data_IF_829876654974
#
_entry.id   IF_829876654974
#
_cell.length_a   1.000
_cell.length_b   1.000
_cell.length_c   1.000
_cell.angle_alpha   90.00
_cell.angle_beta   90.00
_cell.angle_gamma   90.00
#
_symmetry.space_group_name_H-M   'P 1'
#
loop_
_entity.id
_entity.type
_entity.pdbx_description
1 polymer ?
#
# COMPACT_ATOMS: atom_id res chain seq x y z
N UNK A 1 11.06 -27.41 -9.50
CA UNK A 1 11.13 -25.56 -10.13
C UNK A 1 10.41 -24.94 -8.60
N UNK A 2 10.63 -25.55 -7.38
CA UNK A 2 10.56 -24.81 -6.32
C UNK A 2 11.22 -23.52 -6.13
N UNK A 3 12.23 -23.62 -6.43
CA UNK A 3 13.43 -22.35 -6.57
C UNK A 3 13.35 -21.27 -7.17
N UNK A 4 12.87 -21.70 -8.25
CA UNK A 4 12.43 -20.55 -8.99
C UNK A 4 11.43 -19.33 -8.55
N UNK A 5 10.45 -19.95 -8.17
CA UNK A 5 9.32 -19.48 -7.46
C UNK A 5 10.06 -18.76 -6.10
N UNK A 6 10.21 -19.73 -4.88
CA UNK A 6 10.58 -18.88 -3.70
C UNK A 6 11.88 -17.57 -3.96
N UNK A 7 12.75 -17.51 -5.16
CA UNK A 7 13.49 -16.66 -5.55
C UNK A 7 12.17 -15.64 -6.13
N UNK A 8 11.63 -15.66 -6.47
CA UNK A 8 10.30 -14.92 -7.18
C UNK A 8 9.79 -13.75 -6.26
N UNK A 9 9.52 -15.11 -5.13
CA UNK A 9 8.86 -14.10 -4.10
C UNK A 9 10.02 -13.09 -2.94
N UNK A 10 11.14 -13.60 -3.22
CA UNK A 10 11.99 -13.31 -2.19
C UNK A 10 12.39 -11.83 -3.21
N UNK A 11 12.05 -11.61 -4.35
CA UNK A 11 12.42 -10.38 -4.80
C UNK A 11 11.58 -9.21 -5.04
N UNK A 12 10.16 -10.20 -5.05
CA UNK A 12 8.81 -9.28 -4.67
C UNK A 12 8.91 -8.30 -3.33
N UNK A 13 8.73 -9.55 -2.28
CA UNK A 13 9.29 -9.08 -1.11
C UNK A 13 10.36 -7.57 -0.91
N UNK A 14 11.62 -7.76 -1.60
CA UNK A 14 12.11 -6.77 -1.37
C UNK A 14 12.08 -5.54 -1.81
N UNK A 15 11.39 -5.25 -2.99
CA UNK A 15 10.56 -4.55 -3.88
C UNK A 15 9.69 -3.78 -2.79
N UNK A 16 8.57 -4.85 -2.43
CA UNK A 16 7.27 -4.41 -1.54
C UNK A 16 7.96 -3.43 0.15
N UNK A 17 9.28 -3.94 0.40
CA UNK A 17 9.42 -3.34 1.56
C UNK A 17 10.06 -2.25 1.56
N UNK A 18 11.01 -2.03 0.06
CA UNK A 18 11.10 -0.74 -0.40
C UNK A 18 10.17 0.57 -1.24
N UNK A 19 9.35 0.04 -1.74
CA UNK A 19 8.25 0.88 -1.58
C UNK A 19 7.24 1.56 -0.75
N UNK A 20 7.20 0.06 0.26
CA UNK A 20 6.61 0.55 1.62
C UNK A 20 6.95 1.80 2.51
N UNK A 21 8.65 1.66 2.39
CA UNK A 21 9.75 2.35 2.88
C UNK A 21 9.81 3.88 2.01
N UNK A 22 9.34 4.09 1.05
CA UNK A 22 9.11 5.38 0.14
C UNK A 22 7.98 6.32 0.84
N UNK A 23 7.01 5.27 0.61
CA UNK A 23 5.41 5.70 1.20
C UNK A 23 5.61 6.50 2.92
N UNK A 24 6.20 5.64 3.88
CA UNK A 24 6.34 6.17 5.09
C UNK A 24 7.46 7.47 4.95
N UNK A 25 8.19 7.85 3.97
CA UNK A 25 9.01 8.88 3.84
C UNK A 25 8.12 10.42 2.96
N UNK A 26 7.62 9.45 2.19
CA UNK A 26 7.11 11.10 1.76
C UNK A 26 5.35 10.88 2.38
N UNK A 27 4.95 10.40 3.31
CA UNK A 27 4.36 10.77 4.27
C UNK A 27 4.73 12.11 5.02
N UNK A 28 6.22 11.28 5.37
CA UNK A 28 6.58 12.40 6.35
C UNK A 28 6.98 13.59 5.91
N UNK A 29 7.58 13.45 4.57
CA UNK A 29 7.43 14.97 4.16
C UNK A 29 6.24 15.91 3.83
N UNK A 30 5.09 14.91 3.57
CA UNK A 30 3.95 15.82 3.41
C UNK A 30 3.45 16.20 4.67
N UNK A 31 4.23 15.44 5.99
CA UNK A 31 3.68 16.19 7.16
C UNK A 31 4.39 17.42 7.54
N UNK A 32 5.18 17.17 7.44
CA UNK A 32 7.08 18.22 7.30
C UNK A 32 6.05 19.46 6.92
N UNK A 33 5.81 19.57 5.08
CA UNK A 33 5.35 20.52 4.12
C UNK A 33 4.27 21.17 5.21
N UNK A 34 2.75 20.36 5.70
CA UNK A 34 1.70 20.46 6.15
C UNK A 34 1.78 21.59 7.15
N UNK A 35 2.95 21.14 8.32
CA UNK A 35 3.04 21.79 9.53
C UNK A 35 3.91 23.08 9.06
N UNK A 36 4.59 23.33 8.48
CA UNK A 36 5.84 24.07 8.21
C UNK A 36 5.01 25.68 6.64
N UNK A 37 3.86 25.04 5.78
CA UNK A 37 3.75 25.56 5.46
C UNK A 37 1.80 25.85 5.27
N UNK A 38 1.54 25.44 5.76
CA UNK A 38 0.29 25.06 6.66
C UNK A 38 -1.01 24.13 5.55
N UNK A 39 -0.16 23.91 4.26
CA UNK A 39 -1.17 23.00 3.19
C UNK A 39 -0.69 21.73 2.90
N UNK A 40 -1.51 20.76 2.61
CA UNK A 40 -1.26 19.43 1.81
C UNK A 40 -0.58 19.87 0.43
N UNK A 41 0.33 18.85 0.03
CA UNK A 41 1.20 18.98 -1.34
C UNK A 41 0.31 18.03 -2.04
N UNK A 42 -0.27 17.95 -2.71
CA UNK A 42 -1.53 17.42 -3.44
C UNK A 42 -0.61 16.61 -4.57
N UNK A 43 0.15 16.84 -4.81
CA UNK A 43 1.51 16.08 -6.15
C UNK A 43 2.17 14.39 -5.09
N UNK A 44 2.50 15.17 -3.74
CA UNK A 44 3.24 13.44 -2.88
C UNK A 44 1.67 12.92 -2.39
N UNK A 45 0.86 13.69 -1.95
CA UNK A 45 -0.22 12.79 -1.55
C UNK A 45 -0.88 11.41 -2.58
N UNK A 46 -1.06 12.50 -4.35
CA UNK A 46 -1.19 11.09 -5.40
C UNK A 46 -0.05 10.57 -5.20
N UNK A 47 1.24 10.63 -5.46
CA UNK A 47 2.34 9.76 -5.36
C UNK A 47 1.99 8.60 -4.40
N UNK A 48 2.01 8.93 -2.88
CA UNK A 48 1.32 8.21 -1.78
C UNK A 48 0.31 7.13 -2.65
N UNK A 49 -0.87 7.96 -2.78
CA UNK A 49 -2.20 6.95 -3.15
C UNK A 49 -1.53 5.55 -4.38
N UNK A 50 -0.60 6.16 -5.45
CA UNK A 50 -0.36 5.43 -6.48
C UNK A 50 0.76 4.51 -5.83
N UNK A 51 1.36 4.97 -5.05
CA UNK A 51 2.16 3.42 -4.36
C UNK A 51 1.65 2.64 -3.55
N UNK A 52 0.73 3.03 -2.82
CA UNK A 52 -0.34 1.97 -2.05
C UNK A 52 -1.00 1.18 -2.82
N UNK A 53 -1.75 1.57 -3.94
CA UNK A 53 -2.44 0.54 -4.99
C UNK A 53 -1.28 -0.82 -5.46
N UNK A 54 0.00 0.21 -5.69
CA UNK A 54 0.92 -0.99 -6.46
C UNK A 54 1.27 -1.74 -5.02
N UNK A 55 1.29 -1.33 -3.97
CA UNK A 55 1.64 -2.52 -3.07
C UNK A 55 0.77 -3.24 -2.83
N UNK A 56 -1.08 -2.89 -2.82
CA UNK A 56 -1.75 -3.91 -3.06
C UNK A 56 -1.93 -4.66 -3.97
N UNK A 57 -1.72 -4.01 -5.32
CA UNK A 57 -1.28 -5.43 -5.98
C UNK A 57 0.30 -6.49 -6.23
N UNK A 58 1.32 -6.00 -5.59
CA UNK A 58 2.14 -6.92 -5.28
C UNK A 58 1.83 -7.64 -4.03
N UNK A 59 1.15 -7.50 -3.25
CA UNK A 59 0.87 -8.74 -2.02
C UNK A 59 -0.29 -9.59 -2.25
N UNK A 60 -1.08 -8.82 -3.46
CA UNK A 60 -1.79 -10.08 -3.74
C UNK A 60 -1.64 -10.78 -4.72
N UNK A 61 -0.42 -10.63 -5.55
CA UNK A 61 0.42 -11.32 -6.57
C UNK A 61 0.93 -12.21 -5.68
N UNK A 62 2.04 -11.82 -4.64
CA UNK A 62 2.70 -12.75 -3.98
C UNK A 62 1.43 -13.69 -3.17
N UNK A 63 0.25 -13.55 -2.65
CA UNK A 63 -0.34 -14.53 -2.29
C UNK A 63 -0.95 -15.46 -3.27
N UNK A 64 -1.30 -14.89 -4.23
CA UNK A 64 -1.41 -16.45 -5.50
C UNK A 64 -0.12 -17.11 -6.11
N UNK A 65 0.85 -17.02 -5.64
CA UNK A 65 2.22 -17.27 -6.35
C UNK A 65 2.31 -18.32 -5.36
N UNK A 66 2.51 -17.74 -3.92
CA UNK A 66 2.20 -18.77 -2.74
C UNK A 66 1.17 -19.49 -2.81
N UNK A 67 -0.10 -19.85 -3.57
CA UNK A 67 -1.28 -20.56 -3.69
C UNK A 67 -1.88 -20.42 -2.32
N UNK A 68 -1.19 -19.67 -1.50
CA UNK A 68 -2.53 -19.49 -0.17
C UNK A 68 -3.59 -18.83 -0.50
N UNK A 69 -4.23 -18.95 -0.88
CA UNK A 69 -6.00 -18.86 -1.06
C UNK A 69 -6.32 -18.02 0.64
N UNK A 70 -6.26 -19.13 1.56
CA UNK A 70 -6.42 -18.14 2.72
C UNK A 70 -6.05 -16.51 2.49
N UNK A 71 -4.78 -16.32 2.54
CA UNK A 71 -4.32 -15.16 2.44
C UNK A 71 -4.75 -13.98 1.49
N UNK A 72 -4.58 -14.59 0.27
CA UNK A 72 -5.25 -13.64 -0.52
C UNK A 72 -6.82 -13.19 -0.42
N UNK A 73 -7.63 -14.38 -0.04
CA UNK A 73 -8.90 -13.55 0.22
C UNK A 73 -9.00 -13.02 1.62
N UNK A 74 -8.13 -13.51 2.66
CA UNK A 74 -7.72 -12.53 3.34
C UNK A 74 -7.38 -10.86 3.27
N UNK A 75 -6.51 -10.39 1.81
CA UNK A 75 -5.54 -9.78 1.69
C UNK A 75 -7.53 -8.66 1.06
N UNK A 76 -7.81 -9.21 0.28
CA UNK A 76 -8.57 -9.14 -0.24
C UNK A 76 -9.93 -8.06 0.92
N UNK A 77 -10.22 -8.93 1.26
CA UNK A 77 -11.23 -8.40 2.50
C UNK A 77 -10.85 -7.13 3.37
N UNK A 78 -9.32 -7.46 3.66
CA UNK A 78 -8.83 -5.95 4.44
C UNK A 78 -8.98 -4.86 3.49
N UNK A 79 -8.48 -5.11 2.60
CA UNK A 79 -8.21 -3.78 1.09
C UNK A 79 -9.83 -3.37 0.92
N UNK A 80 -10.72 -3.74 0.91
CA UNK A 80 -12.27 -3.60 0.53
C UNK A 80 -12.83 -3.04 1.76
N UNK A 81 -12.38 -3.50 3.28
CA UNK A 81 -12.73 -2.83 4.31
C UNK A 81 -12.23 -1.38 4.35
N UNK A 82 -10.99 -1.18 4.05
CA UNK A 82 -10.18 -0.52 4.29
C UNK A 82 -10.78 0.97 3.64
N UNK A 83 -11.02 0.50 1.84
CA UNK A 83 -11.74 1.34 1.40
C UNK A 83 -12.94 1.96 1.63
N UNK A 84 -13.95 0.78 2.64
CA UNK A 84 -15.02 0.95 3.04
C UNK A 84 -14.87 1.95 4.28
N UNK A 85 -14.36 1.51 4.96
CA UNK A 85 -14.21 2.83 5.91
C UNK A 85 -13.42 3.64 5.50
N UNK A 86 -12.29 4.14 4.51
CA UNK A 86 -12.25 5.51 4.13
C UNK A 86 -13.20 6.02 3.63
N UNK A 87 -14.32 5.21 2.69
CA UNK A 87 -15.52 6.04 1.94
C UNK A 87 -16.41 6.37 3.50
N UNK A 88 -16.36 6.10 4.32
CA UNK A 88 -17.60 6.10 5.45
C UNK A 88 -16.90 7.55 6.51
N UNK A 89 -15.50 7.65 6.73
CA UNK A 89 -15.22 8.68 7.51
C UNK A 89 -15.19 10.08 6.53
N UNK A 90 -15.11 9.29 5.40
CA UNK A 90 -14.91 10.68 4.32
C UNK A 90 -16.29 11.40 4.25
N UNK A 91 -17.16 10.34 4.12
CA UNK A 91 -18.22 10.86 4.01
C UNK A 91 -19.35 11.65 5.65
N UNK A 92 -18.67 11.14 6.39
CA UNK A 92 -19.03 11.83 7.82
C UNK A 92 -17.56 13.18 8.23
N UNK A 93 -17.29 13.82 6.63
CA UNK A 93 -16.23 14.89 7.18
C UNK A 93 -15.40 14.86 8.38
N UNK A 94 -14.82 13.60 8.56
CA UNK A 94 -13.78 13.29 9.84
C UNK A 94 -12.17 13.28 8.76
N UNK A 95 -12.58 13.12 7.56
CA UNK A 95 -11.03 13.15 6.98
C UNK A 95 -11.22 13.54 5.69
#
# INVERSE_FOLDING_TARGET
MKMKRDKILKILEKITIFLVTLIMISVLANQYIKTSAGAINESLRMIQIVLALVIVVLTLIMALINKNKALFFTLIGFYALTGLLFYVFKSANKI
#
